data_IF_155964379351
#
_entry.id   IF_155964379351
#
_cell.length_a   1.000
_cell.length_b   1.000
_cell.length_c   1.000
_cell.angle_alpha   90.00
_cell.angle_beta   90.00
_cell.angle_gamma   90.00
#
_symmetry.space_group_name_H-M   'P 1'
#
loop_
_entity.id
_entity.type
_entity.pdbx_description
1 polymer ?
#
# COMPACT_ATOMS: atom_id res chain seq x y z
N UNK A 1 19.95 -63.09 -0.26
CA UNK A 1 19.05 -63.87 -1.47
C UNK A 1 17.47 -62.76 -1.62
N UNK A 2 17.96 -62.24 -2.60
CA UNK A 2 16.67 -62.56 -4.08
C UNK A 2 15.35 -62.47 -3.39
N UNK A 3 14.58 -61.32 -3.53
CA UNK A 3 13.99 -60.90 -5.11
C UNK A 3 13.55 -60.11 -5.22
N UNK A 4 13.70 -59.02 -6.64
CA UNK A 4 13.21 -58.32 -7.07
C UNK A 4 11.78 -58.90 -8.49
N UNK A 5 10.68 -57.72 -8.91
CA UNK A 5 10.02 -58.23 -9.60
C UNK A 5 8.18 -58.28 -9.13
N UNK A 6 7.49 -57.24 -10.01
CA UNK A 6 7.35 -56.87 -11.25
C UNK A 6 6.87 -55.65 -11.55
N UNK A 7 7.54 -54.99 -12.38
CA UNK A 7 7.54 -53.47 -12.68
C UNK A 7 6.70 -54.06 -14.32
N UNK A 8 5.83 -53.72 -14.38
CA UNK A 8 4.75 -54.21 -15.64
C UNK A 8 5.20 -53.10 -16.41
N UNK A 9 5.54 -53.06 -17.58
CA UNK A 9 6.02 -52.01 -18.61
C UNK A 9 7.03 -50.75 -18.26
N UNK A 10 8.30 -50.63 -19.26
CA UNK A 10 9.28 -49.56 -18.53
C UNK A 10 8.84 -48.29 -19.28
N UNK A 11 7.55 -48.14 -18.52
CA UNK A 11 7.63 -46.33 -19.09
C UNK A 11 7.84 -45.58 -18.48
N UNK A 12 8.89 -44.63 -18.14
CA UNK A 12 9.13 -43.69 -17.21
C UNK A 12 8.25 -42.89 -16.47
N UNK A 13 8.08 -43.28 -14.84
CA UNK A 13 7.60 -42.40 -14.66
C UNK A 13 6.66 -40.90 -14.86
N UNK A 14 5.69 -40.73 -15.48
CA UNK A 14 5.94 -39.71 -16.17
C UNK A 14 6.03 -38.78 -14.51
N UNK A 15 6.52 -37.50 -15.04
CA UNK A 15 6.82 -36.83 -14.01
C UNK A 15 5.57 -35.78 -13.49
N UNK A 16 5.03 -36.40 -12.11
CA UNK A 16 3.78 -35.86 -11.65
C UNK A 16 4.05 -34.79 -12.23
N UNK A 17 3.00 -34.18 -12.65
CA UNK A 17 2.67 -32.83 -12.72
C UNK A 17 2.25 -32.13 -11.26
N UNK A 18 3.41 -31.54 -11.04
CA UNK A 18 3.14 -30.33 -9.94
C UNK A 18 2.71 -29.34 -10.08
N UNK A 19 1.01 -29.17 -9.75
CA UNK A 19 0.53 -27.92 -9.52
C UNK A 19 1.74 -26.63 -9.42
N UNK A 20 1.68 -25.91 -10.30
CA UNK A 20 2.99 -25.07 -10.33
C UNK A 20 2.18 -23.87 -9.24
N UNK A 21 2.95 -23.68 -8.09
CA UNK A 21 2.20 -23.21 -6.58
C UNK A 21 2.36 -21.71 -7.41
N UNK A 22 1.24 -21.25 -6.86
CA UNK A 22 0.50 -19.52 -7.48
C UNK A 22 1.31 -18.64 -7.16
N UNK A 23 2.32 -17.86 -8.06
CA UNK A 23 3.31 -17.02 -7.66
C UNK A 23 3.22 -16.36 -6.27
N UNK A 24 3.93 -16.45 -5.23
CA UNK A 24 4.18 -15.78 -4.05
C UNK A 24 3.05 -14.45 -4.30
N UNK A 25 2.14 -14.51 -3.35
CA UNK A 25 1.41 -13.11 -3.44
C UNK A 25 2.59 -11.99 -3.23
N UNK A 26 2.98 -10.74 -4.04
CA UNK A 26 3.56 -9.84 -3.97
C UNK A 26 3.35 -9.40 -2.48
N UNK A 27 3.68 -9.53 -1.44
CA UNK A 27 3.61 -8.39 -0.21
C UNK A 27 3.42 -7.38 -0.70
N UNK A 28 1.66 -6.58 -0.30
CA UNK A 28 1.70 -5.11 -0.56
C UNK A 28 2.57 -4.51 0.75
N UNK A 29 3.21 -3.65 0.55
CA UNK A 29 3.54 -2.88 1.53
C UNK A 29 2.99 -1.39 1.94
N UNK A 30 2.18 -1.13 1.10
CA UNK A 30 1.12 0.10 1.14
C UNK A 30 0.00 -0.60 1.29
N UNK A 31 -0.70 -0.15 2.62
CA UNK A 31 -2.56 -0.32 2.39
C UNK A 31 -2.96 1.14 2.68
N UNK A 32 -4.46 0.68 2.06
CA UNK A 32 -5.47 1.59 2.23
C UNK A 32 -5.96 2.09 3.74
N UNK A 33 -5.81 3.37 3.61
CA UNK A 33 -6.16 3.59 5.52
C UNK A 33 -7.58 4.31 5.65
N UNK A 34 -7.48 4.88 4.10
CA UNK A 34 -8.81 5.83 4.35
C UNK A 34 -9.58 5.36 2.80
N UNK A 35 -10.86 5.11 2.76
CA UNK A 35 -11.09 5.44 1.54
C UNK A 35 -11.62 4.11 1.24
N UNK A 36 -12.23 3.57 -0.08
CA UNK A 36 -12.80 2.47 -0.40
C UNK A 36 -11.49 1.92 -0.99
N UNK A 37 -11.11 0.16 -0.63
CA UNK A 37 -10.64 -0.81 -1.43
C UNK A 37 -10.98 -1.13 -3.00
N UNK A 38 -12.24 -0.45 -2.81
CA UNK A 38 -12.99 -0.60 -4.57
C UNK A 38 -12.65 0.49 -5.34
N UNK A 39 -11.91 0.89 -4.98
CA UNK A 39 -11.61 2.38 -5.90
C UNK A 39 -10.09 2.67 -6.01
N UNK A 40 -9.75 1.49 -5.15
CA UNK A 40 -8.31 1.83 -5.16
C UNK A 40 -7.23 0.68 -5.44
N UNK A 41 -6.19 0.58 -6.12
CA UNK A 41 -5.26 -0.69 -6.36
C UNK A 41 -3.71 -0.76 -5.65
N UNK A 42 -3.36 -1.26 -5.52
CA UNK A 42 -2.28 -1.57 -4.56
C UNK A 42 -1.31 -2.46 -5.04
N UNK A 43 -0.40 -1.96 -5.87
CA UNK A 43 0.70 -3.10 -6.58
C UNK A 43 2.02 -3.01 -6.05
N UNK A 44 2.06 -3.19 -4.89
CA UNK A 44 3.34 -2.91 -4.09
C UNK A 44 3.61 -2.11 -3.32
N UNK A 45 4.34 -1.17 -4.23
CA UNK A 45 4.47 0.23 -3.34
C UNK A 45 3.77 1.35 -4.51
N UNK A 46 3.33 0.38 -5.64
CA UNK A 46 2.73 1.37 -6.40
C UNK A 46 1.41 1.48 -5.77
N UNK A 47 0.46 2.97 -5.84
CA UNK A 47 -0.81 3.02 -5.49
C UNK A 47 -1.19 3.98 -6.48
N UNK A 48 -2.72 3.55 -7.11
CA UNK A 48 -3.99 4.71 -7.84
C UNK A 48 -5.12 4.55 -7.28
N UNK A 49 -5.49 5.63 -7.37
CA UNK A 49 -7.26 6.17 -6.72
C UNK A 49 -7.68 6.92 -7.23
N UNK A 50 -9.03 5.94 -7.96
CA UNK A 50 -10.25 6.65 -8.57
C UNK A 50 -11.17 7.74 -7.51
N UNK A 51 -10.57 7.41 -6.32
CA UNK A 51 -11.63 8.47 -5.56
C UNK A 51 -10.79 9.09 -4.63
N UNK A 52 -11.41 9.65 -3.60
CA UNK A 52 -10.45 10.47 -2.56
C UNK A 52 -9.96 9.28 -1.55
N UNK A 53 -8.81 8.48 -1.58
CA UNK A 53 -8.15 7.48 -0.76
C UNK A 53 -6.97 7.80 0.11
N UNK A 54 -6.53 7.32 1.41
CA UNK A 54 -5.51 7.33 1.93
C UNK A 54 -4.90 6.15 2.11
N UNK A 55 -3.44 6.24 1.30
CA UNK A 55 -2.74 5.31 1.69
C UNK A 55 -1.38 5.54 2.61
N UNK A 56 -0.76 4.38 3.11
CA UNK A 56 0.25 4.38 4.28
C UNK A 56 0.88 2.59 4.49
N UNK A 57 2.13 2.68 5.59
CA UNK A 57 2.53 1.39 6.09
C UNK A 57 2.56 1.96 7.37
N UNK A 58 1.85 1.37 8.37
CA UNK A 58 1.32 1.48 9.39
C UNK A 58 2.02 0.79 10.66
N UNK A 59 2.39 -0.34 9.82
CA UNK A 59 3.77 -1.58 10.53
C UNK A 59 5.36 -0.70 10.63
N UNK A 60 5.15 0.27 10.01
CA UNK A 60 6.74 1.20 9.68
C UNK A 60 6.83 1.82 10.85
N UNK A 61 5.63 2.33 11.94
CA UNK A 61 5.34 3.27 12.59
C UNK A 61 6.55 3.07 13.95
N UNK A 62 7.36 4.61 14.45
CA UNK A 62 8.61 4.68 15.13
C UNK A 62 8.04 5.29 15.97
N UNK A 63 9.14 5.37 17.21
CA UNK A 63 8.82 6.38 18.14
C UNK A 63 9.60 7.38 18.61
N UNK A 64 11.03 6.95 17.91
CA UNK A 64 12.35 7.60 17.97
C UNK A 64 12.84 7.27 16.50
N UNK A 65 14.00 8.66 16.35
CA UNK A 65 14.95 8.39 15.32
C UNK A 65 14.51 9.70 14.08
N UNK A 66 15.69 9.99 12.82
CA UNK A 66 15.25 10.95 11.94
C UNK A 66 14.77 9.69 10.91
N UNK A 67 13.93 10.08 10.00
CA UNK A 67 13.06 9.46 9.03
C UNK A 67 12.84 9.93 8.06
N UNK A 68 12.62 9.89 6.82
CA UNK A 68 12.30 10.53 5.30
C UNK A 68 11.84 9.36 4.59
N UNK A 69 10.87 9.73 3.66
CA UNK A 69 10.53 8.85 2.65
C UNK A 69 10.41 9.38 1.35
N UNK A 70 10.99 9.08 -0.01
CA UNK A 70 10.68 9.78 -0.75
C UNK A 70 9.37 8.89 -1.94
N UNK A 71 8.82 9.67 -2.76
CA UNK A 71 7.68 9.10 -3.70
C UNK A 71 7.86 10.00 -4.95
N UNK A 72 6.96 9.14 -5.92
CA UNK A 72 6.85 9.63 -7.29
C UNK A 72 5.69 9.96 -7.94
N UNK A 73 5.32 11.23 -7.93
CA UNK A 73 3.66 11.26 -8.16
C UNK A 73 3.62 11.26 -9.81
N UNK A 74 2.91 10.99 -10.45
CA UNK A 74 2.54 10.56 -12.34
C UNK A 74 1.49 11.58 -12.47
N UNK A 75 0.64 11.29 -11.69
CA UNK A 75 -1.04 11.75 -11.57
C UNK A 75 -0.88 13.00 -10.20
N UNK A 76 -1.98 13.35 -10.28
CA UNK A 76 -2.83 14.14 -8.91
C UNK A 76 -3.54 15.06 -9.51
N UNK A 77 -4.58 15.12 -7.95
CA UNK A 77 -5.50 16.97 -8.73
C UNK A 77 -5.27 17.23 -6.80
N UNK A 78 -5.92 16.26 -5.83
CA UNK A 78 -5.53 17.21 -4.35
C UNK A 78 -4.57 16.21 -3.50
N UNK A 79 -3.57 16.07 -3.50
CA UNK A 79 -2.41 15.15 -2.82
C UNK A 79 -2.47 15.73 -1.40
N UNK A 80 -2.65 15.12 -0.56
CA UNK A 80 -1.98 15.03 0.75
C UNK A 80 -1.38 13.95 1.10
N UNK A 81 -0.03 14.94 1.14
CA UNK A 81 1.00 13.59 1.73
C UNK A 81 1.68 14.13 2.83
N UNK A 82 2.27 13.42 3.59
CA UNK A 82 2.95 13.41 5.14
C UNK A 82 2.89 12.35 5.95
N UNK A 83 2.78 12.41 7.61
CA UNK A 83 2.81 11.60 8.15
C UNK A 83 1.37 11.87 9.36
N UNK A 84 1.37 10.40 10.01
CA UNK A 84 0.22 9.95 11.22
C UNK A 84 1.07 9.30 11.98
N UNK A 85 0.12 9.68 13.19
CA UNK A 85 0.75 8.70 14.52
C UNK A 85 -0.21 7.45 14.33
N UNK A 86 0.02 6.71 15.52
CA UNK A 86 -1.02 5.85 16.20
C UNK A 86 -2.47 5.53 17.10
N UNK A 87 -2.85 7.36 16.41
CA UNK A 87 -4.29 7.53 16.64
C UNK A 87 -5.05 7.90 15.56
N UNK A 88 -4.26 8.32 14.50
CA UNK A 88 -4.88 8.29 12.96
C UNK A 88 -5.98 6.98 12.60
N UNK A 89 -7.58 7.13 12.80
CA UNK A 89 -8.25 6.35 12.56
C UNK A 89 -8.24 5.98 11.09
N UNK A 90 -8.50 4.54 10.69
CA UNK A 90 -8.60 4.38 9.44
C UNK A 90 -10.35 4.36 9.53
N UNK A 91 -10.99 4.55 8.40
CA UNK A 91 -12.01 3.86 7.49
C UNK A 91 -12.48 3.47 5.92
N UNK A 92 -13.44 2.75 6.01
CA UNK A 92 -13.38 2.24 4.41
C UNK A 92 -14.31 3.43 3.61
N UNK A 93 -15.14 4.39 4.14
CA UNK A 93 -15.62 5.69 4.14
C UNK A 93 -14.78 6.54 3.13
N UNK A 94 -15.26 7.31 1.51
CA UNK A 94 -14.83 7.58 0.83
C UNK A 94 -15.69 9.18 1.10
N UNK A 95 -15.35 9.30 2.33
CA UNK A 95 -16.12 10.80 3.28
C UNK A 95 -15.24 12.33 2.29
N UNK A 96 -13.52 11.99 1.96
CA UNK A 96 -13.21 12.90 1.59
C UNK A 96 -12.18 13.36 2.32
N UNK A 97 -11.79 12.72 3.57
CA UNK A 97 -10.50 12.81 4.49
C UNK A 97 -9.63 12.49 4.19
N UNK A 98 -8.36 12.91 4.41
CA UNK A 98 -7.00 11.99 4.37
C UNK A 98 -6.07 12.69 5.27
N UNK A 99 -4.64 12.74 4.93
CA UNK A 99 -3.76 13.06 5.85
C UNK A 99 -3.86 14.42 6.51
N UNK A 100 -3.46 14.71 7.21
CA UNK A 100 -3.93 16.08 7.90
C UNK A 100 -5.12 16.91 8.09
N UNK A 101 -6.27 15.96 8.22
CA UNK A 101 -7.58 16.56 8.26
C UNK A 101 -7.71 15.90 9.75
N UNK A 102 -7.17 15.74 10.17
CA UNK A 102 -7.19 15.25 11.78
C UNK A 102 -6.26 15.73 12.53
N UNK A 103 -6.05 15.34 14.12
CA UNK A 103 -5.66 15.36 15.16
C UNK A 103 -4.19 15.25 15.12
N UNK A 104 -3.94 13.93 14.70
CA UNK A 104 -2.87 12.59 14.49
C UNK A 104 -2.40 11.72 13.13
N UNK A 105 -2.46 13.61 11.91
CA UNK A 105 -1.40 13.57 11.05
C UNK A 105 -1.12 14.48 10.76
N UNK A 106 -0.26 15.30 10.03
CA UNK A 106 0.08 16.13 9.58
C UNK A 106 0.32 16.01 8.12
N UNK A 107 -0.29 16.65 7.10
CA UNK A 107 0.10 16.71 5.35
C UNK A 107 0.43 17.84 4.93
N UNK A 108 1.66 18.01 3.46
CA UNK A 108 1.25 19.18 2.64
C UNK A 108 1.04 18.70 1.45
N UNK A 109 0.20 19.69 0.66
CA UNK A 109 -0.67 19.36 -0.71
C UNK A 109 -0.09 20.84 -1.72
N UNK A 110 0.81 20.08 -2.61
CA UNK A 110 1.26 21.26 -3.51
C UNK A 110 0.43 21.73 -4.72
N UNK A 111 -0.90 21.34 -4.69
CA UNK A 111 -1.26 21.77 -5.79
C UNK A 111 -2.49 22.65 -5.17
N UNK A 112 -2.97 22.73 -3.86
CA UNK A 112 -3.41 23.87 -3.29
C UNK A 112 -2.69 24.63 -2.26
N UNK A 113 -1.40 24.63 -2.52
CA UNK A 113 -0.06 25.19 -1.82
C UNK A 113 -0.60 25.16 -0.43
N UNK A 114 -0.92 24.12 0.19
CA UNK A 114 -1.47 24.00 1.73
C UNK A 114 -0.83 23.38 2.75
N UNK A 115 -0.55 23.43 3.45
CA UNK A 115 -0.29 22.40 4.85
C UNK A 115 -1.30 21.86 5.78
N UNK A 116 -1.09 20.89 6.20
CA UNK A 116 -2.81 20.35 6.53
C UNK A 116 -2.16 20.18 8.08
N UNK A 117 -3.01 20.45 9.01
CA UNK A 117 -2.85 20.04 10.66
C UNK A 117 -4.49 20.26 11.57
N UNK A 118 -4.92 19.11 11.22
CA UNK A 118 -6.74 19.66 11.87
C UNK A 118 -7.29 21.42 11.46
N UNK A 119 -7.20 21.03 9.99
CA UNK A 119 -6.83 22.38 9.16
C UNK A 119 -6.07 22.55 8.26
N UNK A 120 -6.15 23.27 7.41
CA UNK A 120 -5.17 24.29 6.58
C UNK A 120 -4.58 25.70 6.94
N UNK A 121 -3.44 25.65 6.18
CA UNK A 121 -3.07 27.35 5.95
C UNK A 121 -2.03 27.06 4.47
N UNK A 122 -1.47 28.07 4.08
CA UNK A 122 -1.12 28.54 3.02
C UNK A 122 0.57 28.20 3.15
N UNK A 123 1.15 27.02 2.34
CA UNK A 123 1.96 26.70 2.42
C UNK A 123 2.93 26.26 1.27
N UNK A 124 3.97 26.23 0.54
CA UNK A 124 4.90 25.52 -0.19
C UNK A 124 5.02 25.88 -1.25
N UNK A 125 4.90 25.41 -2.57
CA UNK A 125 5.24 25.48 -4.24
C UNK A 125 4.40 24.81 -4.74
N UNK A 126 4.26 24.86 -5.68
CA UNK A 126 3.67 24.04 -6.79
C UNK A 126 4.28 22.78 -7.61
N UNK A 127 3.95 21.34 -7.63
CA UNK A 127 5.10 20.26 -8.20
C UNK A 127 4.35 19.80 -9.17
#
# INVERSE_FOLDING_TARGET
>A
IRQDFFGILGLPYPSVWAPQLPPARKEERVSVLRGSQREASVDGSFVESWSFATFGQPRLGRTSGRWYYELQIMKYECPQIGWADSGFEFDESANGDGVGDDEHSWGVDGARLLRWSSGSEPWGEAW
#
